data_IF_443469020756
#
_entry.id   IF_443469020756
#
_cell.length_a   1.000
_cell.length_b   1.000
_cell.length_c   1.000
_cell.angle_alpha   90.00
_cell.angle_beta   90.00
_cell.angle_gamma   90.00
#
_symmetry.space_group_name_H-M   'P 1'
#
loop_
_entity.id
_entity.type
_entity.pdbx_description
1 polymer ?
#
# COMPACT_ATOMS: atom_id res chain seq x y z
N UNK A 1 -23.05 -14.42 -4.00
CA UNK A 1 -22.62 -13.66 -5.28
C UNK A 1 -21.33 -13.15 -5.74
N UNK A 2 -20.66 -13.76 -6.56
CA UNK A 2 -19.19 -12.98 -6.81
C UNK A 2 -19.13 -11.19 -6.89
N UNK A 3 -17.77 -10.98 -6.34
CA UNK A 3 -17.47 -9.39 -6.80
C UNK A 3 -17.58 -9.37 -8.53
N UNK A 4 -17.92 -8.18 -8.95
CA UNK A 4 -18.01 -8.20 -10.66
C UNK A 4 -16.45 -8.29 -11.08
N UNK A 5 -15.94 -8.50 -12.05
CA UNK A 5 -14.74 -8.69 -12.69
C UNK A 5 -14.21 -7.34 -12.79
N UNK A 6 -15.00 -6.55 -13.26
CA UNK A 6 -14.78 -5.44 -13.56
C UNK A 6 -13.67 -4.47 -11.98
N UNK A 7 -14.82 -4.80 -10.73
CA UNK A 7 -14.28 -4.05 -9.73
C UNK A 7 -12.90 -4.93 -9.28
N UNK A 8 -12.79 -6.02 -9.64
CA UNK A 8 -11.95 -7.36 -9.21
C UNK A 8 -10.37 -6.21 -9.77
N UNK A 9 -10.72 -5.96 -11.40
CA UNK A 9 -9.72 -5.06 -12.03
C UNK A 9 -9.23 -3.73 -11.09
N UNK A 10 -10.40 -2.99 -10.66
CA UNK A 10 -10.11 -1.48 -9.94
C UNK A 10 -9.55 -1.46 -8.80
N UNK A 11 -9.86 -3.29 -7.97
CA UNK A 11 -8.94 -3.10 -6.41
C UNK A 11 -7.18 -3.45 -6.84
N UNK A 12 -7.29 -4.07 -8.30
CA UNK A 12 -5.98 -4.28 -8.47
C UNK A 12 -5.25 -3.50 -9.28
N UNK A 13 -5.48 -2.72 -10.04
CA UNK A 13 -5.01 -1.43 -10.41
C UNK A 13 -5.08 -0.43 -9.30
N UNK A 14 -5.56 -0.16 -8.06
CA UNK A 14 -5.60 0.65 -7.04
C UNK A 14 -4.46 0.22 -5.76
N UNK A 15 -4.30 -1.12 -5.61
CA UNK A 15 -3.05 -1.67 -5.32
C UNK A 15 -1.94 -1.54 -5.93
N UNK A 16 -1.83 -1.49 -6.97
CA UNK A 16 -0.45 -1.52 -8.19
C UNK A 16 -0.31 0.12 -8.13
N UNK A 17 -0.74 1.02 -8.36
CA UNK A 17 -0.71 2.22 -8.15
C UNK A 17 0.10 2.76 -6.87
N UNK A 18 -0.84 2.34 -6.12
CA UNK A 18 -0.16 2.70 -4.28
C UNK A 18 1.15 2.10 -4.38
N UNK A 19 1.44 1.32 -4.44
CA UNK A 19 2.99 0.37 -4.61
C UNK A 19 3.63 0.78 -5.69
N UNK A 20 3.17 1.04 -6.46
CA UNK A 20 4.30 2.00 -7.40
C UNK A 20 4.61 2.95 -6.99
N UNK A 21 3.51 3.96 -6.64
CA UNK A 21 4.41 5.46 -5.96
C UNK A 21 4.71 5.13 -4.63
N UNK A 22 4.11 4.66 -3.95
CA UNK A 22 4.50 5.00 -2.62
C UNK A 22 6.13 4.16 -2.58
N UNK A 23 6.43 2.90 -2.65
CA UNK A 23 7.45 1.98 -2.81
C UNK A 23 8.38 2.51 -3.83
N UNK A 24 7.82 2.18 -5.30
CA UNK A 24 8.69 2.23 -6.61
C UNK A 24 9.48 3.62 -6.79
N UNK A 25 8.24 4.36 -6.85
CA UNK A 25 8.79 5.90 -6.79
C UNK A 25 9.65 6.35 -5.74
N UNK A 26 8.73 7.08 -4.75
CA UNK A 26 8.96 7.31 -4.19
C UNK A 26 10.51 7.53 -3.03
N UNK A 27 10.24 6.03 -2.95
CA UNK A 27 11.19 5.66 -2.11
C UNK A 27 12.76 5.59 -2.59
N UNK A 28 12.78 5.44 -4.41
CA UNK A 28 14.05 5.77 -5.23
C UNK A 28 14.36 7.06 -5.20
N UNK A 29 13.43 7.85 -5.34
CA UNK A 29 13.45 9.38 -5.26
C UNK A 29 14.19 9.71 -4.17
N UNK A 30 13.40 9.33 -3.09
CA UNK A 30 13.66 10.21 -1.53
C UNK A 30 15.35 9.32 -1.43
N UNK A 31 15.78 7.76 -1.45
CA UNK A 31 17.24 7.22 -1.67
C UNK A 31 18.29 8.11 -2.71
N UNK A 32 17.76 8.70 -3.30
CA UNK A 32 18.82 9.42 -4.50
C UNK A 32 19.09 10.80 -3.75
N UNK A 33 18.20 11.56 -3.74
CA UNK A 33 18.09 13.20 -2.85
C UNK A 33 18.46 13.14 -1.80
N UNK A 34 18.16 12.20 -0.93
CA UNK A 34 18.65 12.60 0.61
C UNK A 34 19.74 11.16 1.08
N UNK A 35 20.24 10.12 0.12
CA UNK A 35 21.41 9.25 0.19
C UNK A 35 20.87 8.14 1.51
N UNK A 36 19.52 8.32 2.14
CA UNK A 36 19.23 7.62 2.79
C UNK A 36 17.82 6.25 2.91
N UNK A 37 17.91 5.26 3.05
CA UNK A 37 17.23 4.23 3.32
C UNK A 37 16.00 3.97 3.94
N UNK A 38 16.47 4.54 5.23
CA UNK A 38 15.72 5.20 6.63
C UNK A 38 14.73 6.19 6.05
N UNK A 39 15.31 7.42 5.55
CA UNK A 39 14.46 8.80 5.24
C UNK A 39 13.37 8.10 4.34
N UNK A 40 14.04 7.20 3.34
CA UNK A 40 12.76 6.68 2.40
C UNK A 40 11.48 6.00 2.61
N UNK A 41 12.58 5.11 3.90
CA UNK A 41 11.51 4.24 4.48
C UNK A 41 9.97 5.32 5.43
N UNK A 42 10.54 6.07 5.96
CA UNK A 42 9.73 6.76 6.32
C UNK A 42 9.06 8.13 6.29
N UNK A 43 9.26 7.98 4.86
CA UNK A 43 8.49 9.39 4.00
C UNK A 43 7.31 8.50 3.32
N UNK A 44 7.80 7.05 3.07
CA UNK A 44 6.90 6.52 2.21
C UNK A 44 5.66 5.56 3.18
N UNK A 45 6.05 5.40 4.44
CA UNK A 45 4.76 4.59 5.26
C UNK A 45 4.35 5.95 5.55
N UNK A 46 4.75 7.09 6.10
CA UNK A 46 3.93 8.69 6.49
C UNK A 46 3.15 8.51 5.19
N UNK A 47 3.89 9.02 4.01
CA UNK A 47 3.17 9.45 2.74
C UNK A 47 2.00 8.84 2.46
N UNK A 48 2.05 7.48 2.54
CA UNK A 48 0.47 6.44 2.16
C UNK A 48 -0.17 6.29 3.66
N UNK A 49 -0.03 6.52 5.02
CA UNK A 49 -0.89 6.70 5.73
C UNK A 49 -1.30 8.36 5.88
N UNK A 50 -0.61 9.15 5.34
CA UNK A 50 -1.41 10.45 5.06
C UNK A 50 -2.77 10.17 4.33
N UNK A 51 -2.53 8.91 2.78
CA UNK A 51 -3.55 8.70 1.94
C UNK A 51 -5.10 8.56 2.88
N UNK A 52 -5.13 7.98 3.83
CA UNK A 52 -6.29 7.13 4.59
C UNK A 52 -6.83 7.21 6.02
N UNK A 53 -6.05 8.90 6.02
CA UNK A 53 -6.95 9.93 7.07
C UNK A 53 -8.30 10.28 7.23
N UNK A 54 -8.51 9.66 5.71
CA UNK A 54 -10.29 10.17 5.24
C UNK A 54 -10.81 9.00 6.22
N UNK A 55 -10.26 7.58 6.45
CA UNK A 55 -10.92 6.74 7.22
C UNK A 55 -10.75 6.83 8.67
N UNK A 56 -10.54 7.75 9.14
CA UNK A 56 -10.14 8.37 10.95
C UNK A 56 -8.93 7.90 11.27
N UNK A 57 -8.59 8.80 12.06
CA UNK A 57 -7.43 8.52 12.77
C UNK A 57 -6.71 7.17 12.96
N UNK A 58 -7.37 6.59 14.08
CA UNK A 58 -6.89 4.77 14.31
C UNK A 58 -7.05 3.82 13.27
N UNK A 59 -7.47 4.39 11.98
CA UNK A 59 -7.68 3.14 10.34
C UNK A 59 -6.33 3.79 10.35
N UNK A 60 -5.88 4.75 10.34
CA UNK A 60 -5.10 4.96 9.23
C UNK A 60 -3.71 4.75 10.21
N UNK A 61 -3.75 4.75 11.65
CA UNK A 61 -2.44 4.55 12.01
C UNK A 61 -2.10 2.71 11.94
N UNK A 62 -3.44 2.41 11.92
CA UNK A 62 -3.44 0.54 11.55
C UNK A 62 -2.60 0.53 10.42
N UNK A 63 -3.70 0.90 9.23
CA UNK A 63 -2.51 1.05 7.91
C UNK A 63 -1.22 1.20 7.74
N UNK A 64 -1.06 2.02 8.63
CA UNK A 64 0.29 3.05 8.57
C UNK A 64 1.71 1.68 9.20
N UNK A 65 1.06 1.24 9.83
CA UNK A 65 1.77 -0.25 10.47
C UNK A 65 2.07 -1.46 9.16
N UNK A 66 1.21 -1.36 8.58
CA UNK A 66 1.18 -2.68 7.18
C UNK A 66 2.06 -1.77 6.42
N UNK A 67 2.38 -0.62 6.18
CA UNK A 67 2.79 0.25 4.84
C UNK A 67 4.40 0.57 5.61
N UNK A 68 4.75 0.81 6.80
CA UNK A 68 5.61 0.56 7.38
C UNK A 68 6.52 -1.02 7.01
N UNK A 69 6.08 -2.19 7.64
CA UNK A 69 6.06 -3.33 7.07
C UNK A 69 6.44 -3.32 5.62
N UNK A 70 5.89 -2.50 4.93
CA UNK A 70 5.99 -3.21 2.96
C UNK A 70 7.16 -2.45 2.38
N UNK A 71 7.35 -0.66 3.34
CA UNK A 71 8.91 0.07 3.19
C UNK A 71 9.91 -0.61 3.60
N UNK A 72 10.16 -1.06 4.63
CA UNK A 72 10.95 -1.67 5.08
C UNK A 72 11.24 -3.35 4.31
N UNK A 73 10.33 -4.39 3.27
CA UNK A 73 10.95 -5.06 2.88
C UNK A 73 10.92 -4.89 1.33
N UNK A 74 10.36 -3.46 0.87
CA UNK A 74 10.80 -2.84 -0.51
C UNK A 74 12.67 -2.58 -0.70
N UNK A 75 12.29 -1.80 0.54
CA UNK A 75 14.30 -1.35 1.03
C UNK A 75 14.84 -2.80 0.68
N UNK A 76 15.05 -3.64 1.61
CA UNK A 76 15.19 -5.15 1.22
C UNK A 76 15.62 -6.26 0.27
N UNK A 77 14.00 -5.87 -0.59
CA UNK A 77 14.21 -6.97 -1.64
C UNK A 77 14.11 -6.15 -3.00
N UNK A 78 13.78 -4.67 -3.14
CA UNK A 78 13.32 -4.01 -4.29
C UNK A 78 12.69 -4.89 -5.29
N UNK A 79 11.50 -5.53 -4.88
CA UNK A 79 10.58 -6.18 -5.23
C UNK A 79 9.01 -5.33 -5.35
N UNK A 80 8.39 -4.64 -6.25
CA UNK A 80 6.58 -4.16 -5.80
C UNK A 80 6.00 -5.19 -6.07
N UNK A 81 6.27 -5.93 -7.17
CA UNK A 81 5.14 -7.37 -7.33
C UNK A 81 4.66 -7.85 -5.89
N UNK A 82 5.45 -8.44 -5.13
CA UNK A 82 4.36 -9.03 -4.31
C UNK A 82 3.78 -8.37 -3.09
N UNK A 83 4.58 -6.87 -2.95
CA UNK A 83 3.59 -6.07 -2.33
C UNK A 83 2.23 -5.58 -2.81
N UNK A 84 2.63 -5.19 -4.33
CA UNK A 84 0.98 -5.14 -4.83
C UNK A 84 0.28 -6.65 -5.07
N UNK A 85 0.32 -7.31 -4.66
CA UNK A 85 -0.47 -8.70 -4.99
C UNK A 85 -0.65 -9.32 -3.70
N UNK A 86 -0.08 -8.87 -2.04
CA UNK A 86 -0.41 -9.25 -0.48
C UNK A 86 -1.41 -7.45 -0.88
N UNK A 87 -1.51 -6.69 -1.23
CA UNK A 87 -2.59 -5.55 -0.95
C UNK A 87 -3.47 -5.60 -1.72
N UNK A 88 -3.69 -6.11 -3.18
CA UNK A 88 -4.47 -6.61 -3.63
C UNK A 88 -5.67 -7.44 -3.06
N UNK A 89 -4.53 -8.42 -2.22
CA UNK A 89 -5.33 -9.80 -1.49
C UNK A 89 -6.06 -9.19 -0.36
N UNK A 90 -5.96 -8.46 0.24
CA UNK A 90 -6.20 -7.87 1.11
C UNK A 90 -7.08 -6.31 0.97
N UNK A 91 -7.39 -5.82 0.03
CA UNK A 91 -8.27 -5.25 -0.29
C UNK A 91 -9.69 -6.20 -0.88
N UNK A 92 -9.33 -6.83 -1.52
CA UNK A 92 -10.34 -7.90 -2.57
C UNK A 92 -11.16 -8.73 -0.79
N UNK A 93 -10.13 -9.54 -0.13
CA UNK A 93 -10.77 -10.01 0.85
C UNK A 93 -11.89 -8.93 2.02
N UNK A 94 -10.93 -7.69 2.40
CA UNK A 94 -12.05 -6.94 2.85
C UNK A 94 -13.14 -6.38 1.93
N UNK A 95 -13.26 -5.73 0.74
CA UNK A 95 -14.49 -6.11 -0.56
C UNK A 95 -15.45 -7.40 -0.35
N UNK A 96 -15.16 -8.18 -0.10
CA UNK A 96 -15.73 -9.54 -0.06
C UNK A 96 -16.03 -9.65 1.70
N UNK A 97 -15.37 -9.47 2.47
CA UNK A 97 -16.26 -8.95 3.77
C UNK A 97 -17.46 -8.05 3.67
N UNK A 98 -17.14 -6.86 3.85
CA UNK A 98 -18.33 -5.67 3.38
C UNK A 98 -19.46 -5.68 2.55
N UNK A 99 -19.38 -6.74 1.40
CA UNK A 99 -20.38 -7.39 0.26
C UNK A 99 -21.02 -8.65 0.93
N UNK A 100 -20.21 -9.89 1.14
CA UNK A 100 -21.15 -10.53 1.83
C UNK A 100 -21.29 -10.79 3.30
N UNK A 101 -20.17 -9.84 4.49
CA UNK A 101 -20.55 -10.52 5.86
C UNK A 101 -21.21 -9.38 6.41
N UNK A 102 -21.86 -8.88 6.29
CA UNK A 102 -22.30 -7.58 6.42
C UNK A 102 -23.84 -8.11 6.76
#
# INVERSE_FOLDING_TARGET
>A
MTLPPLYLLLILVGAANEELIARAYLMTEVVALCGSTIVAILASTCFQTLYHLYLGTPTALLSGCSFLFFSIYYAYRRRAMPLILSHFLYNFLAAGYHAYGA
#
